data_IF_849054442270
#
_entry.id   IF_849054442270
#
_cell.length_a   1.000
_cell.length_b   1.000
_cell.length_c   1.000
_cell.angle_alpha   90.00
_cell.angle_beta   90.00
_cell.angle_gamma   90.00
#
_symmetry.space_group_name_H-M   'P 1'
#
loop_
_entity.id
_entity.type
_entity.pdbx_description
1 polymer ?
#
# COMPACT_ATOMS: atom_id res chain seq x y z
N UNK A 1 27.45 30.26 -6.37
CA UNK A 1 26.71 30.84 -5.99
C UNK A 1 24.78 30.60 -5.80
N UNK A 2 24.86 29.98 -7.04
CA UNK A 2 23.31 29.66 -7.40
C UNK A 2 22.51 28.50 -6.11
N UNK A 3 23.32 27.30 -6.28
CA UNK A 3 23.24 26.13 -5.54
C UNK A 3 22.84 26.17 -3.73
N UNK A 4 23.23 27.47 -3.64
CA UNK A 4 23.21 27.56 -1.98
C UNK A 4 21.89 28.29 -1.53
N UNK A 5 21.05 28.85 -2.59
CA UNK A 5 20.14 29.63 -2.77
C UNK A 5 18.77 28.70 -2.88
N UNK A 6 18.70 27.79 -3.79
CA UNK A 6 18.05 26.54 -4.30
C UNK A 6 17.80 25.62 -3.18
N UNK A 7 18.55 25.32 -2.46
CA UNK A 7 18.44 24.20 -1.29
C UNK A 7 17.92 24.70 -0.56
N UNK A 8 17.02 24.88 0.16
CA UNK A 8 16.39 24.69 1.57
C UNK A 8 17.04 24.39 2.50
N UNK A 9 17.53 25.35 3.44
CA UNK A 9 18.77 24.96 4.74
C UNK A 9 17.37 24.67 5.80
N UNK A 10 18.21 23.31 6.08
CA UNK A 10 17.24 22.24 6.77
C UNK A 10 16.90 23.49 8.17
N UNK A 11 15.23 24.15 8.07
CA UNK A 11 14.88 24.79 9.08
C UNK A 11 15.48 23.94 10.54
N UNK A 12 15.85 24.87 11.41
CA UNK A 12 16.13 24.61 12.70
C UNK A 12 14.63 24.34 13.73
N UNK A 13 14.02 22.92 13.11
CA UNK A 13 12.99 23.28 13.52
C UNK A 13 12.87 23.04 15.34
N UNK A 14 12.13 24.30 15.64
CA UNK A 14 12.10 24.03 17.28
C UNK A 14 11.46 22.57 17.55
N UNK A 15 11.42 22.85 18.85
CA UNK A 15 10.79 21.23 19.36
C UNK A 15 9.59 21.03 19.27
N UNK A 16 8.52 22.22 18.65
CA UNK A 16 7.42 22.50 17.91
C UNK A 16 7.37 21.10 16.77
N UNK A 17 7.81 20.71 16.17
CA UNK A 17 8.02 20.12 14.75
C UNK A 17 8.43 18.52 14.96
N UNK A 18 9.08 18.22 15.97
CA UNK A 18 8.66 16.55 16.49
C UNK A 18 7.44 16.31 16.88
N UNK A 19 7.30 15.20 16.64
CA UNK A 19 6.07 13.98 17.07
C UNK A 19 5.98 14.00 18.83
N UNK A 20 5.13 14.04 19.17
CA UNK A 20 5.13 14.25 20.73
C UNK A 20 5.92 13.30 21.55
N UNK A 21 5.51 12.06 21.22
CA UNK A 21 6.46 10.75 21.67
C UNK A 21 7.70 10.77 21.55
N UNK A 22 8.32 11.37 20.48
CA UNK A 22 9.87 11.36 19.99
C UNK A 22 10.87 11.97 20.70
N UNK A 23 12.09 10.99 21.32
CA UNK A 23 12.59 11.49 22.54
C UNK A 23 13.77 11.75 22.47
N UNK A 24 14.77 12.81 22.23
CA UNK A 24 15.95 12.10 22.68
C UNK A 24 16.64 10.56 22.62
N UNK A 25 16.22 10.31 23.05
CA UNK A 25 16.23 8.54 23.91
C UNK A 25 15.87 7.61 22.65
N UNK A 26 14.97 8.15 21.88
CA UNK A 26 15.05 7.25 20.65
C UNK A 26 15.99 7.89 19.52
N UNK A 27 16.24 9.14 19.17
CA UNK A 27 17.13 9.41 18.64
C UNK A 27 18.56 8.65 18.44
N UNK A 28 19.24 8.59 20.22
CA UNK A 28 20.54 7.47 20.22
C UNK A 28 20.11 6.65 19.93
N UNK A 29 18.98 5.51 20.19
CA UNK A 29 19.00 4.28 19.74
C UNK A 29 18.86 4.01 18.83
N UNK A 30 18.44 4.72 17.65
CA UNK A 30 17.99 4.88 16.36
C UNK A 30 19.64 5.07 15.55
N UNK A 31 19.92 6.00 16.04
CA UNK A 31 21.39 6.36 15.32
C UNK A 31 22.64 5.02 15.73
N UNK A 32 22.35 4.46 16.89
CA UNK A 32 22.79 3.07 16.98
C UNK A 32 22.54 2.00 16.53
N UNK A 33 21.52 1.62 15.90
CA UNK A 33 20.69 1.00 15.01
C UNK A 33 21.09 1.00 13.75
N UNK A 34 21.17 2.33 12.99
CA UNK A 34 21.83 2.64 11.71
C UNK A 34 23.10 2.67 11.86
N UNK A 35 23.98 2.84 12.87
CA UNK A 35 25.07 2.84 12.80
C UNK A 35 25.76 1.26 12.73
N UNK A 36 25.28 0.32 13.18
CA UNK A 36 25.36 -0.96 13.36
C UNK A 36 24.70 -1.95 11.90
N UNK A 37 23.26 -1.47 11.32
CA UNK A 37 23.12 -1.68 10.11
C UNK A 37 24.13 -1.27 9.31
N UNK A 38 24.96 -0.16 9.22
CA UNK A 38 25.99 0.14 8.03
C UNK A 38 27.19 -0.53 8.15
N UNK A 39 27.69 -1.17 9.53
CA UNK A 39 28.55 -2.03 9.70
C UNK A 39 28.29 -3.48 8.88
N UNK A 40 27.69 -3.80 7.97
CA UNK A 40 27.24 -4.62 7.01
C UNK A 40 26.80 -5.99 7.94
N UNK A 41 26.27 -6.97 7.17
CA UNK A 41 26.18 -8.16 7.37
C UNK A 41 26.85 -9.50 8.25
N UNK A 42 27.72 -8.58 7.40
CA UNK A 42 28.93 -9.38 8.07
C UNK A 42 29.90 -9.30 9.71
N UNK A 43 29.03 -8.74 10.48
CA UNK A 43 29.23 -8.45 11.93
C UNK A 43 28.18 -10.25 12.47
N UNK A 44 28.14 -10.93 12.50
CA UNK A 44 28.47 -12.38 13.10
C UNK A 44 27.52 -12.01 14.13
N UNK A 45 26.98 -11.39 14.59
CA UNK A 45 25.99 -11.24 15.73
C UNK A 45 24.94 -10.77 16.03
N UNK A 46 23.89 -11.77 14.86
CA UNK A 46 22.55 -11.41 14.76
C UNK A 46 21.46 -11.47 16.02
N UNK A 47 22.00 -11.90 17.23
CA UNK A 47 21.35 -11.86 18.67
C UNK A 47 21.05 -10.38 19.08
N UNK A 48 22.75 -9.87 18.95
CA UNK A 48 22.89 -8.53 19.88
C UNK A 48 22.34 -7.08 18.93
N UNK A 49 22.05 -7.45 17.83
CA UNK A 49 21.73 -6.71 16.51
C UNK A 49 20.29 -6.88 17.36
N UNK A 50 19.61 -7.97 16.95
CA UNK A 50 18.00 -7.95 17.77
C UNK A 50 17.71 -7.73 19.28
N UNK A 51 18.75 -7.41 20.13
CA UNK A 51 18.72 -6.48 20.67
C UNK A 51 18.33 -5.17 20.87
N UNK A 52 19.15 -4.65 20.40
CA UNK A 52 19.23 -3.11 20.16
C UNK A 52 17.76 -2.67 19.21
N UNK A 53 17.58 -3.67 18.70
CA UNK A 53 16.21 -3.63 17.54
C UNK A 53 14.83 -3.30 18.98
N UNK A 54 15.13 -4.68 19.53
CA UNK A 54 14.19 -4.92 20.59
C UNK A 54 14.07 -3.66 21.88
N UNK A 55 15.16 -3.14 22.18
CA UNK A 55 15.21 -2.26 23.13
C UNK A 55 14.55 -0.96 22.29
N UNK A 56 14.63 -0.42 20.72
CA UNK A 56 14.34 0.69 20.57
C UNK A 56 12.90 0.81 20.09
N UNK A 57 12.29 -0.44 19.70
CA UNK A 57 11.43 -0.64 19.38
C UNK A 57 10.23 -0.77 20.92
N UNK A 58 10.79 -1.21 21.70
CA UNK A 58 10.39 -1.06 23.41
C UNK A 58 9.90 0.22 23.66
N UNK A 59 11.11 0.90 23.61
CA UNK A 59 11.58 2.44 23.85
C UNK A 59 10.26 3.41 23.45
N UNK A 60 10.07 2.91 22.24
CA UNK A 60 9.71 3.60 20.91
C UNK A 60 7.59 3.52 22.01
N UNK A 61 7.20 2.20 22.38
CA UNK A 61 6.00 1.80 22.66
C UNK A 61 6.11 2.69 23.90
N UNK A 62 7.17 2.76 24.59
CA UNK A 62 7.23 3.37 25.97
C UNK A 62 6.79 4.78 26.19
N UNK A 63 7.55 5.63 25.15
CA UNK A 63 7.36 6.73 24.24
C UNK A 63 5.81 7.73 24.08
N UNK A 64 5.31 6.66 23.44
CA UNK A 64 3.86 6.26 22.31
C UNK A 64 2.83 6.12 23.46
N UNK A 65 3.35 5.53 24.59
CA UNK A 65 1.79 5.36 25.62
C UNK A 65 1.90 6.61 26.82
N UNK A 66 3.20 7.02 26.85
CA UNK A 66 3.57 8.07 27.62
C UNK A 66 3.09 9.43 27.55
N UNK A 67 3.14 9.55 25.82
CA UNK A 67 2.77 10.67 25.23
C UNK A 67 1.11 10.88 25.54
N UNK A 68 0.76 9.65 25.46
CA UNK A 68 -0.93 9.36 25.46
C UNK A 68 -1.15 9.56 26.61
N UNK A 69 -0.42 9.22 27.40
CA UNK A 69 -0.78 9.30 28.75
C UNK A 69 -1.23 11.07 29.01
N UNK A 70 -0.01 11.72 28.55
CA UNK A 70 0.25 13.18 28.86
C UNK A 70 -1.29 13.37 28.00
N UNK A 71 -1.34 13.26 26.88
CA UNK A 71 -2.50 14.16 26.13
C UNK A 71 -3.79 13.44 27.00
N UNK A 72 -3.87 12.37 27.07
CA UNK A 72 -5.45 12.11 27.65
C UNK A 72 -5.21 12.38 29.09
N UNK A 73 -4.53 13.25 29.77
CA UNK A 73 -4.59 13.33 31.38
C UNK A 73 -4.94 14.83 31.00
N UNK A 74 -4.23 15.65 30.03
CA UNK A 74 -5.33 17.21 29.56
C UNK A 74 -6.55 17.40 29.65
N UNK A 75 -7.38 15.80 29.65
CA UNK A 75 -9.06 15.82 29.81
C UNK A 75 -9.19 16.38 31.41
N UNK A 76 -8.37 15.78 32.35
CA UNK A 76 -8.63 16.09 33.61
C UNK A 76 -8.74 17.66 34.33
N UNK A 77 -7.42 18.35 33.49
CA UNK A 77 -7.57 19.91 34.00
C UNK A 77 -7.97 20.58 32.83
N UNK A 78 -8.57 20.34 31.51
CA UNK A 78 -9.13 20.71 30.41
C UNK A 78 -10.02 19.65 29.79
N UNK A 79 -11.50 19.79 30.08
CA UNK A 79 -12.43 19.22 30.11
C UNK A 79 -12.54 19.04 28.32
N UNK A 80 -12.58 20.30 27.60
CA UNK A 80 -12.95 20.42 26.41
C UNK A 80 -11.67 21.26 25.78
N UNK A 81 -10.29 20.69 25.94
CA UNK A 81 -9.30 20.96 25.32
C UNK A 81 -8.80 19.59 24.13
N UNK A 82 -7.77 19.79 23.59
CA UNK A 82 -7.30 19.07 22.32
C UNK A 82 -7.90 17.79 22.42
N UNK A 83 -7.58 16.84 23.83
CA UNK A 83 -7.72 15.25 23.75
C UNK A 83 -9.45 15.35 24.24
N UNK A 84 -10.82 16.52 24.13
CA UNK A 84 -11.96 16.18 24.12
C UNK A 84 -12.26 16.37 22.52
N UNK A 85 -11.37 17.37 21.74
CA UNK A 85 -11.77 17.20 20.25
C UNK A 85 -11.39 16.11 19.33
N UNK A 86 -10.34 15.88 19.97
CA UNK A 86 -9.84 14.62 19.52
C UNK A 86 -10.83 13.26 19.72
N UNK A 87 -11.30 13.08 20.76
CA UNK A 87 -12.26 12.29 20.73
C UNK A 87 -14.03 12.41 20.29
N UNK A 88 -14.05 13.49 20.58
CA UNK A 88 -15.41 14.14 19.74
C UNK A 88 -15.31 13.72 18.04
N UNK A 89 -13.84 13.69 17.59
CA UNK A 89 -13.79 14.22 15.78
C UNK A 89 -12.92 12.80 15.40
N UNK A 90 -12.63 12.00 16.53
CA UNK A 90 -11.55 11.29 15.76
C UNK A 90 -10.31 11.42 15.54
N UNK A 91 -9.38 11.16 14.54
CA UNK A 91 -8.40 11.80 14.06
C UNK A 91 -9.03 12.66 12.83
N UNK A 92 -9.19 13.48 12.97
CA UNK A 92 -9.35 14.01 11.68
C UNK A 92 -8.11 14.40 10.63
N UNK A 93 -7.73 13.19 9.51
CA UNK A 93 -7.85 13.93 8.64
C UNK A 93 -7.86 15.22 8.15
N UNK A 94 -6.79 16.12 8.00
CA UNK A 94 -7.48 17.29 7.20
C UNK A 94 -7.32 16.73 5.54
N UNK A 95 -8.76 16.93 4.99
CA UNK A 95 -9.41 16.33 4.23
C UNK A 95 -7.80 16.75 2.84
N UNK A 96 -7.67 16.65 2.42
CA UNK A 96 -6.44 16.84 1.75
C UNK A 96 -6.81 17.98 0.74
N UNK A 97 -6.40 19.02 0.55
CA UNK A 97 -7.46 19.86 -0.87
C UNK A 97 -7.68 19.14 -1.64
N UNK A 98 -8.96 18.97 -2.14
CA UNK A 98 -9.88 18.15 -3.09
C UNK A 98 -8.80 19.43 -5.02
N UNK A 99 -8.45 20.11 -4.53
CA UNK A 99 -8.13 21.09 -5.91
C UNK A 99 -6.59 21.61 -5.28
N UNK A 100 -5.66 20.47 -6.91
CA UNK A 100 -4.11 20.88 -7.43
C UNK A 100 -4.40 22.41 -8.22
N UNK A 101 -3.02 22.65 -8.04
CA UNK A 101 -2.51 23.68 -9.06
C UNK A 101 -2.08 23.35 -9.88
N UNK A 102 -2.26 23.89 -11.26
CA UNK A 102 -1.70 23.49 -12.84
C UNK A 102 -0.49 24.43 -12.79
N UNK A 103 0.42 24.14 -13.92
CA UNK A 103 1.69 24.93 -13.87
C UNK A 103 0.94 26.25 -14.47
N UNK A 104 -0.42 26.44 -14.77
CA UNK A 104 -0.30 27.64 -14.84
C UNK A 104 -1.23 28.65 -14.04
N UNK A 105 -1.34 28.03 -13.09
CA UNK A 105 -1.89 28.43 -11.87
C UNK A 105 -3.25 28.60 -11.42
N UNK A 106 -4.03 27.63 -12.81
CA UNK A 106 -5.36 27.09 -12.33
C UNK A 106 -5.31 26.30 -11.65
N UNK A 107 -6.90 25.79 -10.93
CA UNK A 107 -7.31 24.77 -9.69
C UNK A 107 -7.87 24.35 -10.34
N UNK A 108 -7.81 22.86 -9.79
CA UNK A 108 -9.02 21.80 -10.30
C UNK A 108 -10.31 22.10 -9.55
N UNK A 109 -11.03 21.77 -10.23
CA UNK A 109 -12.43 21.94 -9.50
C UNK A 109 -13.05 20.22 -9.39
N UNK A 110 -12.84 19.57 -9.57
CA UNK A 110 -13.13 18.00 -9.19
C UNK A 110 -12.24 16.66 -9.60
N UNK A 111 -12.61 15.62 -8.57
CA UNK A 111 -11.58 14.88 -8.39
C UNK A 111 -11.34 13.99 -10.11
N UNK A 112 -11.60 14.30 -11.50
CA UNK A 112 -11.23 13.48 -12.27
C UNK A 112 -9.92 15.00 -12.94
N UNK A 113 -10.45 15.99 -13.00
CA UNK A 113 -9.41 17.13 -13.32
C UNK A 113 -8.21 16.93 -12.86
N UNK A 114 -8.82 16.77 -10.87
CA UNK A 114 -7.61 16.69 -10.63
C UNK A 114 -6.56 15.25 -10.43
N UNK A 115 -7.13 14.45 -11.14
CA UNK A 115 -6.80 13.10 -11.40
C UNK A 115 -5.58 13.17 -12.80
N UNK A 116 -6.49 13.69 -13.70
CA UNK A 116 -5.86 13.77 -15.21
C UNK A 116 -4.73 15.03 -14.92
N UNK A 117 -4.77 15.98 -13.85
CA UNK A 117 -3.64 16.74 -13.32
C UNK A 117 -2.28 15.70 -13.52
N UNK A 118 -2.50 14.85 -12.19
CA UNK A 118 -1.39 13.94 -11.96
C UNK A 118 -1.19 13.52 -12.63
N UNK A 119 -1.93 12.71 -13.76
CA UNK A 119 -1.68 11.84 -14.55
C UNK A 119 -0.55 12.43 -15.79
N UNK A 120 -1.55 13.56 -16.13
CA UNK A 120 -0.18 14.13 -17.04
C UNK A 120 0.92 14.69 -16.85
N UNK A 121 1.52 14.86 -15.33
CA UNK A 121 2.76 15.25 -14.72
C UNK A 121 3.66 15.05 -14.15
N UNK A 122 3.16 13.45 -13.84
CA UNK A 122 3.90 12.74 -13.33
C UNK A 122 3.62 11.07 -14.09
N UNK A 123 2.96 11.46 -15.21
CA UNK A 123 3.05 9.97 -15.83
C UNK A 123 3.14 10.41 -17.53
N UNK A 124 3.81 11.69 -18.05
CA UNK A 124 4.00 11.91 -19.31
C UNK A 124 3.44 10.82 -20.76
N UNK A 125 3.26 10.96 -21.28
CA UNK A 125 2.83 10.24 -22.60
C UNK A 125 4.31 9.45 -23.08
N UNK A 126 4.11 8.34 -22.94
CA UNK A 126 5.25 7.84 -23.84
C UNK A 126 5.60 8.43 -25.03
N UNK A 127 6.40 9.22 -25.38
CA UNK A 127 7.14 9.83 -26.64
C UNK A 127 7.39 8.85 -28.04
N UNK A 128 7.40 7.44 -27.94
CA UNK A 128 7.35 6.83 -28.90
C UNK A 128 5.96 5.71 -29.01
N UNK A 129 4.39 5.87 -28.47
CA UNK A 129 3.78 5.95 -28.65
C UNK A 129 3.11 4.44 -28.97
N UNK A 130 4.12 3.51 -28.47
CA UNK A 130 4.71 1.97 -28.27
C UNK A 130 3.18 1.29 -27.64
N UNK A 131 1.92 1.09 -28.22
CA UNK A 131 0.92 -0.01 -28.14
C UNK A 131 1.93 -0.95 -27.45
N UNK A 132 1.99 -1.03 -26.38
CA UNK A 132 2.64 -2.40 -25.27
C UNK A 132 1.84 -3.76 -26.75
N UNK A 133 2.46 -4.72 -26.96
CA UNK A 133 2.43 -5.23 -27.58
C UNK A 133 1.53 -6.46 -26.35
N UNK A 134 0.58 -6.49 -26.30
CA UNK A 134 -0.44 -7.12 -25.28
C UNK A 134 0.24 -8.59 -25.57
N UNK A 135 1.37 -9.29 -24.68
CA UNK A 135 0.92 -10.41 -24.92
C UNK A 135 0.06 -11.41 -24.66
N UNK A 136 -0.67 -11.86 -24.99
CA UNK A 136 -1.69 -12.73 -24.65
C UNK A 136 -1.36 -13.75 -23.57
N UNK A 137 -2.53 -13.94 -23.79
CA UNK A 137 -2.93 -15.10 -22.29
C UNK A 137 -1.72 -16.26 -22.60
N UNK A 138 -0.54 -16.43 -21.91
CA UNK A 138 0.52 -17.64 -22.06
C UNK A 138 -0.05 -18.68 -22.38
N UNK A 139 0.05 -18.95 -23.45
CA UNK A 139 -0.33 -19.98 -24.51
C UNK A 139 0.48 -21.26 -24.02
N UNK A 140 0.07 -22.05 -22.97
CA UNK A 140 0.21 -23.13 -21.80
C UNK A 140 -0.21 -24.42 -22.66
N UNK A 141 0.69 -24.94 -23.57
CA UNK A 141 0.11 -26.18 -24.35
C UNK A 141 0.67 -27.70 -23.35
N UNK A 142 0.91 -27.46 -22.23
CA UNK A 142 0.96 -28.33 -21.77
C UNK A 142 0.33 -28.92 -20.65
N UNK A 143 0.09 -30.11 -19.94
CA UNK A 143 -1.15 -30.49 -19.62
C UNK A 143 -0.50 -30.50 -18.15
N UNK A 144 -1.23 -29.38 -17.13
CA UNK A 144 -0.87 -29.82 -16.12
C UNK A 144 -0.56 -30.88 -14.90
N UNK A 145 0.84 -31.46 -14.62
CA UNK A 145 0.85 -32.11 -13.35
C UNK A 145 0.37 -32.05 -12.55
N UNK A 146 -0.34 -32.83 -11.54
CA UNK A 146 -0.60 -32.31 -10.38
C UNK A 146 0.48 -32.35 -9.43
N UNK A 147 1.78 -32.61 -9.75
CA UNK A 147 3.05 -32.01 -9.10
C UNK A 147 3.34 -30.43 -9.06
N UNK A 148 3.00 -30.05 -10.42
CA UNK A 148 2.91 -28.67 -10.75
C UNK A 148 2.14 -27.66 -9.49
N UNK A 149 1.20 -28.34 -9.34
CA UNK A 149 0.00 -27.76 -8.92
C UNK A 149 0.47 -27.70 -7.16
N UNK A 150 0.75 -29.10 -7.06
CA UNK A 150 1.11 -29.32 -5.80
C UNK A 150 2.28 -28.47 -5.53
N UNK A 151 3.68 -28.48 -6.18
CA UNK A 151 4.68 -27.49 -6.21
C UNK A 151 4.24 -25.72 -5.18
N UNK A 152 3.44 -25.48 -6.41
CA UNK A 152 2.92 -24.07 -6.51
C UNK A 152 2.12 -24.03 -5.17
N UNK A 153 1.03 -24.48 -4.85
CA UNK A 153 0.59 -24.50 -3.46
C UNK A 153 1.38 -24.30 -2.11
N UNK A 154 2.51 -25.52 -2.27
CA UNK A 154 3.64 -25.45 -1.53
C UNK A 154 4.36 -24.24 -0.91
N UNK A 155 4.46 -23.55 -2.44
CA UNK A 155 4.81 -21.78 -2.40
C UNK A 155 4.05 -21.34 -1.70
N UNK A 156 3.28 -21.46 -1.22
CA UNK A 156 2.17 -20.37 -1.02
C UNK A 156 2.03 -19.94 0.96
N UNK A 157 2.06 -18.94 1.10
CA UNK A 157 2.00 -19.01 2.81
C UNK A 157 0.69 -19.24 3.08
N UNK A 158 0.66 -20.24 3.70
CA UNK A 158 -0.34 -20.97 4.76
C UNK A 158 -1.75 -20.18 6.05
N UNK A 159 -0.78 -18.92 6.17
CA UNK A 159 -1.30 -18.22 7.43
C UNK A 159 -1.57 -16.65 6.43
N UNK A 160 -1.33 -16.69 5.45
CA UNK A 160 -2.38 -15.25 4.65
C UNK A 160 -3.68 -15.06 4.34
N UNK A 161 -3.83 -14.03 4.33
CA UNK A 161 -5.79 -13.68 4.93
C UNK A 161 -6.21 -14.47 3.81
N UNK A 162 -7.05 -15.20 4.18
CA UNK A 162 -8.57 -15.61 2.80
C UNK A 162 -9.09 -14.84 2.08
N UNK A 163 -9.47 -15.24 0.74
CA UNK A 163 -10.15 -14.28 -0.25
C UNK A 163 -11.04 -14.71 0.57
N UNK A 164 -12.43 -13.99 -0.94
CA UNK A 164 -13.63 -13.36 -0.38
C UNK A 164 -14.50 -14.95 -0.05
N UNK A 165 -13.75 -16.02 -0.77
CA UNK A 165 -14.41 -17.00 -0.56
C UNK A 165 -14.13 -18.62 1.28
N UNK A 166 -13.05 -17.68 1.70
CA UNK A 166 -12.41 -17.93 2.70
C UNK A 166 -11.57 -18.83 2.74
N UNK A 167 -10.79 -19.16 1.48
CA UNK A 167 -10.21 -21.04 1.31
C UNK A 167 -8.53 -20.32 1.48
N UNK A 168 -8.09 -20.62 2.82
CA UNK A 168 -6.48 -21.00 2.58
C UNK A 168 -5.69 -21.42 2.60
N UNK A 169 -4.53 -21.17 1.83
CA UNK A 169 -3.21 -22.15 1.43
C UNK A 169 -3.25 -23.47 2.21
N UNK A 170 -3.24 -22.82 3.18
CA UNK A 170 -3.47 -24.09 4.14
C UNK A 170 -4.63 -25.23 4.75
N UNK A 171 -5.74 -24.57 4.01
CA UNK A 171 -7.04 -25.47 4.08
C UNK A 171 -6.96 -26.64 2.73
N UNK A 172 -6.11 -25.51 1.63
CA UNK A 172 -5.86 -26.31 0.41
C UNK A 172 -5.03 -27.53 0.45
N UNK A 173 -3.89 -27.61 1.29
CA UNK A 173 -2.76 -28.35 1.59
C UNK A 173 -3.11 -29.46 2.72
N UNK A 174 -4.08 -29.15 3.40
CA UNK A 174 -4.81 -30.40 4.37
C UNK A 174 -5.61 -31.53 2.95
N UNK A 175 -6.49 -30.84 2.33
CA UNK A 175 -7.29 -31.49 1.34
C UNK A 175 -6.79 -31.55 -0.09
N UNK A 176 -5.22 -31.37 0.36
CA UNK A 176 -4.91 -32.07 -1.13
C UNK A 176 -4.79 -33.37 -1.42
N UNK A 177 -4.94 -34.37 -0.80
CA UNK A 177 -4.74 -35.68 -0.89
C UNK A 177 -6.64 -36.03 -1.23
N UNK A 178 -7.60 -35.84 -1.09
CA UNK A 178 -8.87 -36.18 -1.59
C UNK A 178 -9.34 -35.11 -2.42
N UNK A 179 -8.85 -34.48 -2.45
CA UNK A 179 -9.07 -32.89 -4.03
C UNK A 179 -7.85 -33.21 -4.55
N UNK A 180 -7.20 -33.77 -5.47
CA UNK A 180 -5.92 -33.46 -5.81
C UNK A 180 -6.84 -33.61 -7.32
N UNK A 181 -7.44 -34.70 -7.91
CA UNK A 181 -7.98 -34.42 -9.35
C UNK A 181 -8.80 -33.75 -9.56
N UNK A 182 -10.20 -33.19 -8.36
CA UNK A 182 -10.49 -31.81 -8.66
C UNK A 182 -10.14 -30.94 -8.91
N UNK A 183 -8.55 -30.21 -7.68
CA UNK A 183 -7.89 -28.96 -8.34
C UNK A 183 -7.38 -29.04 -9.50
N UNK A 184 -6.59 -30.59 -9.68
CA UNK A 184 -6.00 -30.32 -10.99
C UNK A 184 -6.68 -30.08 -11.78
N UNK A 185 -7.96 -30.21 -11.97
CA UNK A 185 -8.79 -30.69 -13.07
C UNK A 185 -9.65 -29.03 -13.23
N UNK A 186 -9.83 -28.22 -12.09
CA UNK A 186 -10.35 -27.25 -11.86
C UNK A 186 -9.23 -26.12 -12.73
N UNK A 187 -7.72 -26.17 -12.31
CA UNK A 187 -6.66 -25.45 -13.10
C UNK A 187 -6.73 -25.44 -14.13
N UNK A 188 -6.62 -26.79 -14.66
CA UNK A 188 -6.16 -27.08 -16.10
C UNK A 188 -7.36 -26.74 -17.21
N UNK A 189 -8.54 -26.38 -16.17
CA UNK A 189 -9.67 -25.82 -16.93
C UNK A 189 -9.71 -24.34 -17.03
N UNK A 190 -9.33 -23.62 -15.85
CA UNK A 190 -8.80 -22.76 -16.07
C UNK A 190 -7.90 -21.72 -17.22
N UNK A 191 -6.90 -22.62 -17.64
CA UNK A 191 -5.91 -22.17 -18.24
C UNK A 191 -6.25 -22.81 -19.65
N UNK A 192 -7.50 -23.68 -19.77
CA UNK A 192 -7.09 -24.11 -21.06
C UNK A 192 -8.28 -22.64 -21.60
N UNK A 193 -7.72 -22.14 -23.04
CA UNK A 193 -7.73 -21.71 -24.17
C UNK A 193 -9.50 -21.35 -24.06
N UNK A 194 -10.15 -22.59 -24.37
CA UNK A 194 -11.83 -23.10 -24.63
C UNK A 194 -12.35 -22.55 -23.47
N UNK A 195 -11.80 -22.34 -22.18
CA UNK A 195 -12.79 -22.08 -20.88
C UNK A 195 -12.81 -20.28 -20.84
N UNK A 196 -13.78 -20.02 -21.87
CA UNK A 196 -14.41 -18.27 -22.16
C UNK A 196 -14.62 -17.97 -20.63
N UNK A 197 -13.97 -17.07 -19.91
CA UNK A 197 -13.77 -16.31 -19.00
C UNK A 197 -13.14 -14.85 -19.73
N UNK A 198 -12.59 -15.14 -21.13
CA UNK A 198 -12.62 -14.01 -21.63
C UNK A 198 -13.91 -13.38 -22.30
N UNK A 199 -14.90 -13.84 -22.85
CA UNK A 199 -15.60 -13.47 -23.85
C UNK A 199 -16.69 -12.77 -22.66
N UNK A 200 -16.99 -13.83 -21.62
CA UNK A 200 -17.85 -13.23 -20.55
C UNK A 200 -17.94 -11.63 -20.10
N UNK A 201 -16.35 -11.61 -19.91
CA UNK A 201 -16.23 -10.10 -19.67
C UNK A 201 -16.46 -9.13 -20.46
N UNK A 202 -16.47 -9.45 -21.83
CA UNK A 202 -15.93 -8.77 -22.99
C UNK A 202 -17.73 -8.09 -22.91
N UNK A 203 -18.63 -9.10 -22.70
CA UNK A 203 -20.30 -8.88 -22.99
C UNK A 203 -20.53 -7.79 -21.84
N UNK A 204 -19.88 -8.26 -20.83
CA UNK A 204 -20.45 -7.01 -20.01
C UNK A 204 -19.97 -5.26 -20.12
N UNK A 205 -18.97 -5.30 -20.38
CA UNK A 205 -18.30 -4.24 -21.85
C UNK A 205 -19.16 -3.20 -22.63
N UNK A 206 -19.54 -4.24 -23.33
CA UNK A 206 -20.60 -3.53 -24.76
C UNK A 206 -21.98 -3.44 -23.76
N UNK A 207 -22.90 -3.72 -22.79
CA UNK A 207 -23.74 -3.20 -22.29
C UNK A 207 -23.98 -1.95 -21.35
N UNK A 208 -22.82 -1.64 -21.36
CA UNK A 208 -23.52 -0.09 -20.87
C UNK A 208 -24.29 0.72 -21.66
N UNK A 209 -25.95 0.99 -21.86
CA UNK A 209 -26.50 1.76 -22.51
C UNK A 209 -25.86 3.22 -22.51
N UNK A 210 -24.67 3.38 -23.90
CA UNK A 210 -24.56 5.05 -24.18
C UNK A 210 -25.93 5.38 -23.75
N UNK A 211 -26.16 6.43 -22.86
CA UNK A 211 -26.74 7.94 -22.64
C UNK A 211 -27.02 8.21 -24.01
N UNK A 212 -28.18 8.16 -24.21
CA UNK A 212 -28.48 8.92 -25.81
C UNK A 212 -28.76 10.68 -25.56
N UNK A 213 -28.18 11.35 -25.76
CA UNK A 213 -28.43 13.03 -25.66
C UNK A 213 -29.37 13.18 -26.97
N UNK A 214 -30.77 13.70 -26.29
CA UNK A 214 -31.55 13.86 -27.55
C UNK A 214 -31.39 15.28 -27.58
N UNK A 215 -30.98 15.78 -28.73
CA UNK A 215 -31.20 17.28 -29.80
C UNK A 215 -31.97 17.59 -29.66
N UNK A 216 -32.57 18.69 -29.06
CA UNK A 216 -33.53 19.34 -29.01
C UNK A 216 -32.69 21.02 -29.34
N UNK A 217 -32.10 21.91 -30.69
CA UNK A 217 -32.76 23.08 -30.99
C UNK A 217 -34.37 22.92 -31.73
N UNK A 218 -34.99 24.13 -31.75
CA UNK A 218 -34.19 25.68 -32.15
C UNK A 218 -35.15 26.33 -31.01
#
# INVERSE_FOLDING_TARGET
MAADRSIPKKRQTAITGRSPWWSPVLSTLRQNLVRQRRRGPMSTDRPAYNKLKNEFLTETRNHKRAAWKCFAGDLNENPWGKAFSWAKRGNSCNSMPSTLSGADGSQTTNCRETADLVFSTFVPPDPHGEIPEAHGPIQYKDELSPDIIKNAIWKMRTNSAPGSDGITAGIIRKAWMPLRDIITNLFQNCLSPTAGYHERIRNVIHELPGRSGGNKTP
#
